data_IF_451917569923
#
_entry.id   IF_451917569923
#
_cell.length_a   1.000
_cell.length_b   1.000
_cell.length_c   1.000
_cell.angle_alpha   90.00
_cell.angle_beta   90.00
_cell.angle_gamma   90.00
#
_symmetry.space_group_name_H-M   'P 1'
#
loop_
_entity.id
_entity.type
_entity.pdbx_description
1 polymer ?
#
# COMPACT_ATOMS: atom_id res chain seq x y z
N UNK A 1 21.07 -6.41 6.82
CA UNK A 1 19.49 -6.30 6.44
C UNK A 1 18.96 -4.76 5.43
N UNK A 2 18.41 -5.50 4.55
CA UNK A 2 18.22 -4.19 3.66
C UNK A 2 16.84 -3.78 4.06
N UNK A 3 16.66 -2.54 3.71
CA UNK A 3 15.71 -2.23 4.04
C UNK A 3 15.32 -0.97 2.71
N UNK A 4 13.44 -1.03 2.78
CA UNK A 4 13.17 -0.15 1.49
C UNK A 4 11.94 0.81 1.72
N UNK A 5 11.44 1.35 1.20
CA UNK A 5 10.53 2.10 1.64
C UNK A 5 9.16 1.86 1.38
N UNK A 6 8.68 1.94 2.35
CA UNK A 6 7.45 1.21 2.31
C UNK A 6 6.41 1.63 1.42
N UNK A 7 5.47 1.11 0.65
CA UNK A 7 4.44 1.53 -0.42
C UNK A 7 3.21 0.80 0.27
N UNK A 8 2.19 1.81 -0.45
CA UNK A 8 0.89 1.71 -0.31
C UNK A 8 -0.06 0.89 -1.42
N UNK A 9 -0.75 -0.06 -1.30
CA UNK A 9 -1.93 -0.22 -2.27
C UNK A 9 -3.12 -0.07 -2.18
N UNK A 10 -4.13 0.11 -2.82
CA UNK A 10 -5.67 -0.29 -3.02
C UNK A 10 -6.43 -1.17 -3.14
N UNK A 11 -7.13 -1.82 -2.25
CA UNK A 11 -7.21 -3.22 -2.94
C UNK A 11 -8.75 -3.58 -2.37
N UNK A 12 -9.53 -3.76 -3.86
CA UNK A 12 -11.13 -3.73 -3.61
C UNK A 12 -11.13 -5.58 -3.74
N UNK A 13 -11.53 -6.20 -2.47
CA UNK A 13 -11.80 -7.68 -2.62
C UNK A 13 -12.86 -8.28 -4.11
N UNK A 14 -13.45 -7.38 -4.46
CA UNK A 14 -14.52 -7.73 -5.40
C UNK A 14 -14.03 -7.47 -6.49
N UNK A 15 -12.88 -6.64 -6.87
CA UNK A 15 -12.53 -6.44 -8.16
C UNK A 15 -11.55 -6.96 -8.59
N UNK A 16 -10.53 -6.32 -8.99
CA UNK A 16 -9.29 -6.90 -10.14
C UNK A 16 -8.01 -6.52 -8.89
N UNK A 17 -6.71 -7.16 -9.34
CA UNK A 17 -5.90 -7.06 -8.62
C UNK A 17 -5.14 -5.92 -8.66
N UNK A 18 -4.47 -5.24 -7.19
CA UNK A 18 -4.50 -3.97 -7.49
C UNK A 18 -3.03 -3.68 -7.99
N UNK A 19 -2.93 -2.79 -9.14
CA UNK A 19 -1.72 -2.49 -9.53
C UNK A 19 -1.13 -1.46 -9.66
N UNK A 20 -1.54 -0.17 -8.97
CA UNK A 20 -0.64 1.08 -9.06
C UNK A 20 -0.33 0.88 -7.26
N UNK A 21 0.91 1.28 -7.35
CA UNK A 21 1.67 1.40 -5.48
C UNK A 21 1.47 2.70 -5.66
N UNK A 22 1.30 3.36 -4.32
CA UNK A 22 1.40 4.55 -3.90
C UNK A 22 2.82 5.02 -2.84
N UNK A 23 3.35 5.80 -3.00
CA UNK A 23 4.24 6.42 -1.94
C UNK A 23 4.11 6.78 -0.88
N UNK A 24 2.71 7.39 -0.44
CA UNK A 24 2.45 7.52 0.60
C UNK A 24 0.56 7.16 1.29
N UNK A 25 1.19 6.93 2.29
CA UNK A 25 -0.37 6.74 2.48
C UNK A 25 -1.16 7.48 2.82
N UNK A 26 -1.13 8.76 2.78
CA UNK A 26 -2.28 10.05 2.42
C UNK A 26 -2.70 9.57 0.78
N UNK A 27 -1.82 9.30 0.23
CA UNK A 27 -1.81 9.39 -1.44
C UNK A 27 -3.14 8.24 -1.44
N UNK A 28 -2.69 7.31 -1.04
CA UNK A 28 -3.50 6.04 -0.79
C UNK A 28 -4.76 5.72 -0.48
N UNK A 29 -4.97 6.27 0.56
CA UNK A 29 -6.00 6.61 1.19
C UNK A 29 -7.31 7.83 0.45
N UNK A 30 -6.27 8.72 -0.23
CA UNK A 30 -7.47 9.20 -1.09
C UNK A 30 -7.70 8.95 -2.34
N UNK A 31 -7.32 7.86 -2.79
CA UNK A 31 -7.11 7.34 -3.84
C UNK A 31 -8.81 6.17 -3.61
N UNK A 32 -8.27 5.55 -2.32
CA UNK A 32 -9.19 4.71 -2.26
C UNK A 32 -10.60 4.96 -1.67
N UNK A 33 -10.75 6.43 -1.51
CA UNK A 33 -12.13 7.29 -1.13
C UNK A 33 -12.71 8.03 -2.20
N UNK A 34 -11.56 8.17 -3.59
CA UNK A 34 -12.32 8.40 -4.45
C UNK A 34 -12.65 7.60 -4.83
N UNK A 35 -12.06 6.30 -5.56
CA UNK A 35 -13.17 5.26 -5.93
C UNK A 35 -14.26 4.75 -4.81
N UNK A 36 -14.15 5.06 -3.94
CA UNK A 36 -16.06 4.25 -2.94
C UNK A 36 -16.67 5.32 -3.30
N UNK A 37 -16.02 6.60 -3.84
CA UNK A 37 -17.54 7.21 -3.99
C UNK A 37 -17.70 7.18 -5.21
N UNK A 38 -17.13 6.35 -5.99
CA UNK A 38 -17.74 6.50 -7.79
C UNK A 38 -18.27 4.64 -7.50
N UNK A 39 -17.98 3.61 -6.72
CA UNK A 39 -18.57 2.23 -6.62
C UNK A 39 -19.50 2.27 -5.27
N UNK A 40 -20.20 2.79 -5.04
CA UNK A 40 -20.81 2.65 -3.87
C UNK A 40 -21.19 0.95 -3.25
N UNK A 41 -21.28 0.88 -2.04
CA UNK A 41 -21.56 -0.05 -1.57
C UNK A 41 -20.32 -1.08 -1.56
N UNK A 42 -18.67 -0.91 -2.08
CA UNK A 42 -17.81 -1.43 -2.56
C UNK A 42 -16.84 -1.24 -1.57
N UNK A 43 -16.07 -1.97 -0.79
CA UNK A 43 -15.02 -1.78 -0.46
C UNK A 43 -13.50 -1.72 -0.79
N UNK A 44 -12.72 -0.67 -0.50
CA UNK A 44 -11.25 -0.41 -0.78
C UNK A 44 -11.03 -0.33 0.12
N UNK A 45 -9.84 -1.30 0.66
CA UNK A 45 -8.74 -1.40 1.99
C UNK A 45 -7.26 -0.80 1.22
N UNK A 46 -6.66 -0.01 2.26
CA UNK A 46 -5.67 0.31 2.18
C UNK A 46 -4.81 -0.70 2.66
N UNK A 47 -3.36 -0.83 1.83
CA UNK A 47 -2.89 -2.08 2.28
C UNK A 47 -0.76 -1.31 2.29
N UNK A 48 -0.52 -1.47 3.33
CA UNK A 48 0.88 -1.12 3.48
C UNK A 48 1.92 -2.71 3.01
N UNK A 49 2.43 -1.99 2.34
CA UNK A 49 4.14 -3.21 2.45
C UNK A 49 4.59 -3.23 3.63
N UNK A 50 5.45 -4.67 3.90
CA UNK A 50 5.48 -4.65 5.32
C UNK A 50 6.98 -5.54 4.84
N UNK A 51 7.43 -6.48 4.38
CA UNK A 51 8.67 -6.98 3.59
C UNK A 51 8.02 -7.96 2.43
N UNK A 52 9.15 -8.09 1.84
CA UNK A 52 9.58 -8.79 0.60
C UNK A 52 10.69 -10.22 0.42
N UNK A 53 10.30 -11.30 0.13
CA UNK A 53 11.28 -12.23 0.06
C UNK A 53 11.61 -12.38 -1.51
N UNK A 54 13.33 -12.81 -1.69
CA UNK A 54 13.09 -13.34 -3.05
C UNK A 54 14.25 -14.60 -2.99
N UNK A 55 14.08 -15.13 -3.90
CA UNK A 55 14.87 -16.70 -3.76
C UNK A 55 15.89 -16.64 -4.66
N UNK A 56 17.17 -15.69 -4.30
CA UNK A 56 17.96 -15.93 -4.88
C UNK A 56 19.42 -15.30 -3.62
N UNK A 57 19.34 -16.67 -3.05
CA UNK A 57 20.29 -16.45 -1.45
C UNK A 57 19.08 -16.05 -0.42
N UNK A 58 17.53 -16.29 -0.43
CA UNK A 58 16.84 -15.53 0.27
C UNK A 58 16.63 -14.13 0.79
N UNK A 59 16.77 -13.31 0.60
CA UNK A 59 16.92 -11.90 1.07
C UNK A 59 15.46 -11.57 2.19
N UNK A 60 15.75 -11.02 2.90
CA UNK A 60 14.30 -10.64 3.12
C UNK A 60 14.40 -9.19 3.34
N UNK A 61 13.27 -8.37 2.78
CA UNK A 61 13.75 -6.61 2.75
C UNK A 61 12.87 -6.23 3.85
N UNK A 62 12.86 -5.53 4.61
CA UNK A 62 12.14 -4.61 5.54
C UNK A 62 11.47 -3.18 4.65
N UNK A 63 10.24 -3.21 4.90
CA UNK A 63 9.74 -2.10 4.18
C UNK A 63 9.12 -1.27 5.57
N UNK A 64 9.86 0.17 5.53
CA UNK A 64 9.58 1.03 6.78
C UNK A 64 8.72 2.39 5.95
N UNK A 65 8.28 3.02 6.75
CA UNK A 65 7.28 3.99 6.63
C UNK A 65 8.51 5.34 7.08
N UNK A 66 8.90 5.98 6.01
CA UNK A 66 9.28 7.32 6.41
C UNK A 66 8.64 8.10 7.01
N UNK A 67 9.85 8.99 7.73
CA UNK A 67 9.10 9.12 9.20
C UNK A 67 8.02 10.55 9.54
N UNK A 68 8.97 11.51 7.86
CA UNK A 68 7.88 12.51 7.88
C UNK A 68 6.35 11.80 6.92
N UNK A 69 6.26 10.83 7.04
CA UNK A 69 5.08 10.32 6.30
C UNK A 69 4.53 9.89 7.29
N UNK A 70 4.61 9.92 8.75
CA UNK A 70 3.83 9.45 9.30
C UNK A 70 2.65 10.41 9.94
N UNK A 71 1.57 10.99 9.11
CA UNK A 71 0.76 12.02 9.33
C UNK A 71 -0.57 11.35 9.94
N UNK A 72 -1.22 12.07 10.94
CA UNK A 72 -2.42 11.27 11.71
C UNK A 72 -3.33 12.08 10.68
N UNK A 73 -4.28 11.15 10.87
CA UNK A 73 -5.25 11.61 9.88
C UNK A 73 -6.57 11.74 10.85
#
# INVERSE_FOLDING_TARGET
>A
MNTKQAFWIVWNPQGRTPTKMHSTRDKAVREAERLARINKSERFIVLQSVEECVVDDVQRIRHEVAEFEETPF
#
